data_IF_414244655432
#
_entry.id   IF_414244655432
#
_cell.length_a   1.000
_cell.length_b   1.000
_cell.length_c   1.000
_cell.angle_alpha   90.00
_cell.angle_beta   90.00
_cell.angle_gamma   90.00
#
_symmetry.space_group_name_H-M   'P 1'
#
loop_
_entity.id
_entity.type
_entity.pdbx_description
1 polymer ?
#
# COMPACT_ATOMS: atom_id res chain seq x y z
N UNK A 1 28.93 -55.23 -32.52
CA UNK A 1 27.64 -54.67 -31.50
C UNK A 1 28.37 -53.83 -30.30
N UNK A 2 29.29 -54.38 -29.83
CA UNK A 2 29.88 -53.47 -28.75
C UNK A 2 30.11 -51.34 -29.03
N UNK A 3 31.18 -51.56 -30.33
CA UNK A 3 31.34 -50.09 -30.76
C UNK A 3 29.37 -49.29 -30.95
N UNK A 4 28.74 -49.60 -31.12
CA UNK A 4 27.39 -48.88 -31.36
C UNK A 4 26.88 -48.56 -30.14
N UNK A 5 27.06 -50.08 -28.99
CA UNK A 5 26.89 -49.64 -27.27
C UNK A 5 27.39 -48.09 -27.50
N UNK A 6 29.10 -48.16 -27.24
CA UNK A 6 29.42 -47.12 -26.83
C UNK A 6 29.41 -45.47 -27.75
N UNK A 7 28.70 -45.84 -28.77
CA UNK A 7 28.40 -44.56 -29.31
C UNK A 7 27.06 -43.83 -29.02
N UNK A 8 26.14 -44.74 -28.70
CA UNK A 8 24.77 -44.34 -27.91
C UNK A 8 25.01 -43.51 -27.05
N UNK A 9 26.19 -44.09 -26.09
CA UNK A 9 26.71 -43.52 -24.54
C UNK A 9 26.81 -42.15 -24.80
N UNK A 10 28.02 -41.97 -25.65
CA UNK A 10 28.69 -40.75 -26.14
C UNK A 10 27.83 -39.74 -26.41
N UNK A 11 26.70 -40.40 -26.54
CA UNK A 11 25.34 -39.43 -27.04
C UNK A 11 24.50 -38.88 -25.84
N UNK A 12 24.23 -39.35 -25.28
CA UNK A 12 23.89 -38.98 -23.49
C UNK A 12 24.76 -38.50 -22.82
N UNK A 13 26.19 -38.56 -22.86
CA UNK A 13 26.96 -37.85 -22.85
C UNK A 13 27.12 -36.19 -22.80
N UNK A 14 27.14 -36.30 -23.91
CA UNK A 14 27.28 -35.01 -24.25
C UNK A 14 26.07 -34.20 -24.71
N UNK A 15 24.70 -35.05 -24.64
CA UNK A 15 23.49 -33.98 -24.18
C UNK A 15 23.54 -33.67 -23.03
N UNK A 16 23.84 -34.47 -21.44
CA UNK A 16 23.93 -34.14 -19.99
C UNK A 16 25.21 -32.92 -20.25
N UNK A 17 26.01 -32.81 -21.07
CA UNK A 17 27.39 -32.03 -21.09
C UNK A 17 26.89 -30.42 -21.24
N UNK A 18 25.83 -30.53 -22.56
CA UNK A 18 25.11 -29.33 -23.05
C UNK A 18 24.36 -28.59 -21.70
N UNK A 19 23.63 -29.67 -21.18
CA UNK A 19 22.68 -28.84 -20.09
C UNK A 19 23.53 -28.57 -18.74
N UNK A 20 24.81 -29.27 -18.06
CA UNK A 20 25.38 -29.58 -17.12
C UNK A 20 26.29 -27.77 -17.48
N UNK A 21 26.34 -27.20 -18.42
CA UNK A 21 27.19 -26.21 -18.93
C UNK A 21 27.03 -24.93 -19.26
N UNK A 22 25.08 -24.75 -18.37
CA UNK A 22 24.51 -23.81 -18.53
C UNK A 22 23.66 -23.11 -19.54
N UNK A 23 24.49 -24.17 -20.97
CA UNK A 23 23.62 -22.93 -22.17
C UNK A 23 22.51 -24.06 -22.79
N UNK A 24 22.35 -24.82 -21.57
CA UNK A 24 21.36 -26.07 -22.67
C UNK A 24 20.00 -25.95 -22.70
N UNK A 25 19.49 -25.94 -24.03
CA UNK A 25 18.62 -26.15 -24.38
C UNK A 25 17.90 -27.36 -24.07
N UNK A 26 16.65 -27.25 -23.02
CA UNK A 26 16.04 -28.14 -22.02
C UNK A 26 14.41 -28.11 -22.96
N UNK A 27 14.75 -28.30 -24.32
CA UNK A 27 13.63 -28.65 -25.13
C UNK A 27 14.38 -30.11 -25.75
N UNK A 28 15.66 -30.03 -25.93
CA UNK A 28 16.47 -31.28 -26.41
C UNK A 28 15.79 -32.59 -26.18
N UNK A 29 16.01 -33.39 -26.89
CA UNK A 29 15.44 -34.89 -26.74
C UNK A 29 16.36 -35.73 -26.99
N UNK A 30 16.48 -36.91 -26.72
CA UNK A 30 17.21 -38.07 -26.63
C UNK A 30 16.46 -39.10 -27.46
N UNK A 31 16.50 -39.71 -28.93
CA UNK A 31 15.72 -40.33 -29.43
C UNK A 31 16.13 -41.93 -28.65
N UNK A 32 15.20 -43.07 -28.17
CA UNK A 32 15.53 -44.11 -27.63
C UNK A 32 15.62 -44.72 -28.93
N UNK A 33 17.00 -45.10 -29.44
CA UNK A 33 17.35 -46.32 -30.17
C UNK A 33 17.50 -47.81 -30.00
N UNK A 34 17.58 -47.79 -28.88
CA UNK A 34 17.90 -49.44 -28.69
C UNK A 34 16.61 -49.73 -27.23
N UNK A 35 16.28 -51.30 -26.94
CA UNK A 35 15.66 -51.72 -26.34
C UNK A 35 16.18 -52.03 -24.81
N UNK A 36 17.55 -51.68 -24.83
CA UNK A 36 18.33 -51.85 -23.97
C UNK A 36 18.81 -51.05 -22.55
N UNK A 37 19.35 -50.93 -21.72
CA UNK A 37 20.17 -49.71 -20.85
C UNK A 37 20.45 -48.49 -21.29
N UNK A 38 20.95 -48.41 -22.41
CA UNK A 38 21.10 -47.08 -23.26
C UNK A 38 19.70 -46.74 -23.29
N UNK A 39 18.55 -47.36 -24.16
CA UNK A 39 17.59 -46.97 -24.48
C UNK A 39 16.54 -46.21 -23.18
N UNK A 40 16.58 -47.00 -22.14
CA UNK A 40 15.91 -46.64 -20.99
C UNK A 40 16.54 -45.39 -20.10
N UNK A 41 17.91 -44.98 -20.23
CA UNK A 41 18.81 -43.98 -20.24
C UNK A 41 18.32 -42.75 -20.85
N UNK A 42 18.32 -43.04 -22.19
CA UNK A 42 18.06 -42.16 -23.09
C UNK A 42 16.05 -41.35 -22.39
N UNK A 43 15.27 -42.24 -22.03
CA UNK A 43 14.10 -42.03 -21.46
C UNK A 43 13.94 -41.55 -20.54
N UNK A 44 14.65 -41.32 -19.39
CA UNK A 44 14.93 -41.58 -17.78
C UNK A 44 15.60 -39.42 -18.17
N UNK A 45 16.66 -39.37 -18.83
CA UNK A 45 17.42 -38.52 -19.26
C UNK A 45 15.90 -37.37 -19.96
N UNK A 46 15.73 -37.77 -21.22
CA UNK A 46 14.09 -36.84 -21.53
C UNK A 46 12.80 -36.40 -20.43
N UNK A 47 13.03 -37.22 -19.52
CA UNK A 47 11.94 -37.30 -18.00
C UNK A 47 12.49 -36.21 -17.51
N UNK A 48 14.06 -36.26 -16.95
CA UNK A 48 14.48 -35.00 -15.87
C UNK A 48 14.64 -33.85 -16.93
N UNK A 49 15.10 -34.12 -18.34
CA UNK A 49 15.18 -32.50 -18.69
C UNK A 49 13.84 -31.58 -18.76
N UNK A 50 12.49 -32.70 -19.32
CA UNK A 50 11.20 -32.07 -19.27
C UNK A 50 10.77 -31.39 -17.70
N UNK A 51 11.23 -32.02 -17.08
CA UNK A 51 10.43 -31.61 -15.54
C UNK A 51 11.44 -30.46 -14.84
N UNK A 52 12.71 -30.51 -15.37
CA UNK A 52 13.98 -29.00 -15.46
C UNK A 52 13.35 -27.97 -16.09
N UNK A 53 12.78 -28.26 -17.51
CA UNK A 53 12.10 -27.32 -18.06
C UNK A 53 11.37 -26.78 -17.41
N UNK A 54 10.00 -27.73 -17.11
CA UNK A 54 8.89 -27.53 -16.79
C UNK A 54 8.91 -26.17 -15.02
N UNK A 55 10.01 -26.47 -14.58
CA UNK A 55 10.22 -25.97 -13.30
C UNK A 55 11.07 -24.41 -13.55
N UNK A 56 11.31 -24.50 -14.68
CA UNK A 56 12.42 -23.10 -15.19
C UNK A 56 10.84 -22.15 -15.83
N UNK A 57 10.25 -22.81 -16.34
CA UNK A 57 8.89 -21.97 -17.05
C UNK A 57 8.07 -21.56 -15.98
N UNK A 58 7.93 -22.35 -15.09
CA UNK A 58 7.01 -22.20 -13.35
C UNK A 58 7.67 -20.96 -12.96
N UNK A 59 9.02 -21.10 -12.70
CA UNK A 59 9.80 -19.85 -12.65
C UNK A 59 9.72 -18.68 -13.15
N UNK A 60 9.82 -18.55 -14.30
CA UNK A 60 9.32 -17.92 -14.62
C UNK A 60 8.56 -16.80 -15.12
N UNK A 61 7.05 -17.73 -15.04
CA UNK A 61 6.34 -17.20 -14.31
C UNK A 61 6.13 -16.39 -13.16
N UNK A 62 6.15 -17.32 -11.87
CA UNK A 62 6.64 -16.70 -11.07
C UNK A 62 7.47 -15.40 -10.93
N UNK A 63 8.45 -15.36 -11.42
CA UNK A 63 9.36 -13.95 -11.27
C UNK A 63 8.62 -12.95 -12.20
N UNK A 64 7.60 -12.89 -13.15
CA UNK A 64 6.80 -12.26 -14.04
C UNK A 64 5.92 -11.58 -13.17
N UNK A 65 5.32 -12.22 -12.45
CA UNK A 65 3.96 -12.02 -11.66
C UNK A 65 4.71 -11.08 -10.75
N UNK A 66 6.01 -11.97 -9.99
CA UNK A 66 6.10 -10.99 -8.62
C UNK A 66 6.35 -9.33 -9.35
N UNK A 67 6.79 -9.36 -10.61
CA UNK A 67 7.51 -8.17 -10.88
C UNK A 67 6.25 -7.68 -10.87
N UNK A 68 5.32 -7.65 -11.85
CA UNK A 68 4.03 -6.98 -11.78
C UNK A 68 2.94 -6.51 -10.44
N UNK A 69 3.49 -7.43 -9.35
CA UNK A 69 2.51 -7.20 -8.25
C UNK A 69 3.42 -6.20 -7.75
N UNK A 70 4.54 -6.08 -8.19
CA UNK A 70 5.74 -4.99 -7.47
C UNK A 70 5.40 -3.25 -7.68
N UNK A 71 5.43 -3.80 -9.42
CA UNK A 71 5.39 -2.46 -9.90
C UNK A 71 3.48 -1.72 -9.55
N UNK A 72 2.38 -3.11 -9.38
CA UNK A 72 1.26 -2.55 -9.10
C UNK A 72 1.44 -1.91 -7.36
N UNK A 73 2.49 -2.52 -6.76
CA UNK A 73 2.60 -1.44 -5.42
C UNK A 73 3.05 -0.71 -5.21
N UNK A 74 3.77 -0.43 -6.05
CA UNK A 74 4.55 1.22 -6.31
C UNK A 74 3.81 1.83 -6.38
N UNK A 75 3.17 1.71 -7.32
CA UNK A 75 1.98 2.44 -8.04
C UNK A 75 0.54 2.90 -6.99
N UNK A 76 0.62 1.98 -6.49
CA UNK A 76 -0.85 2.19 -5.16
C UNK A 76 0.03 3.42 -3.82
N UNK A 77 1.34 3.12 -3.41
CA UNK A 77 2.30 3.39 -2.86
C UNK A 77 2.04 5.04 -2.95
N UNK A 78 2.26 5.52 -4.30
CA UNK A 78 2.42 6.73 -4.51
C UNK A 78 1.09 7.30 -4.76
N UNK A 79 0.11 6.68 -5.69
CA UNK A 79 -1.35 7.14 -5.31
C UNK A 79 -1.48 7.05 -3.53
N UNK A 80 -0.94 6.19 -2.96
CA UNK A 80 -1.81 6.34 -1.58
C UNK A 80 -0.73 8.28 -0.80
N UNK A 81 0.54 8.28 -1.31
CA UNK A 81 1.01 9.25 -0.62
C UNK A 81 0.20 10.62 -1.11
N UNK A 82 -0.10 11.03 -2.39
CA UNK A 82 -0.96 11.90 -3.01
C UNK A 82 -1.68 11.99 -2.04
N UNK A 83 -2.62 11.06 -1.78
CA UNK A 83 -3.45 11.20 -0.90
C UNK A 83 -3.56 11.56 0.36
N UNK A 84 -2.67 10.87 1.49
CA UNK A 84 -1.95 11.47 2.34
C UNK A 84 -1.43 13.15 2.54
N UNK A 85 -1.32 13.59 1.28
CA UNK A 85 -0.67 15.26 1.14
C UNK A 85 -2.57 15.96 0.82
N UNK A 86 -3.41 14.83 0.36
CA UNK A 86 -4.79 15.82 0.20
C UNK A 86 -5.19 15.86 2.11
N UNK A 87 -5.58 15.24 2.67
CA UNK A 87 -5.44 15.20 3.97
C UNK A 87 -4.93 15.42 5.00
N UNK A 88 -3.75 15.92 4.51
CA UNK A 88 -2.69 16.94 5.41
C UNK A 88 -3.26 18.35 5.09
N UNK A 89 -3.82 19.09 4.05
CA UNK A 89 -4.56 20.02 3.67
C UNK A 89 -6.09 20.25 4.02
N UNK A 90 -6.81 18.77 4.78
CA UNK A 90 -8.00 18.91 5.25
C UNK A 90 -7.67 19.13 6.33
N UNK A 91 -6.81 18.72 7.15
CA UNK A 91 -6.71 18.75 8.69
C UNK A 91 -6.21 20.08 9.12
N UNK A 92 -5.34 21.13 8.11
CA UNK A 92 -4.51 22.44 8.15
C UNK A 92 -6.47 23.20 7.95
N UNK A 93 -7.41 22.93 7.13
CA UNK A 93 -8.66 23.66 7.10
C UNK A 93 -9.14 23.38 8.53
N UNK A 94 -9.11 22.00 9.07
CA UNK A 94 -9.96 21.94 9.92
C UNK A 94 -9.56 22.66 11.12
N UNK A 95 -7.68 22.43 11.30
CA UNK A 95 -7.29 23.40 12.64
C UNK A 95 -7.61 24.68 12.42
N UNK A 96 -7.83 25.45 11.32
CA UNK A 96 -8.08 26.99 11.30
C UNK A 96 -9.53 27.18 11.47
N UNK A 97 -10.38 26.02 11.14
CA UNK A 97 -11.79 26.44 11.41
C UNK A 97 -11.79 26.23 13.05
N UNK A 98 -10.97 25.31 13.41
CA UNK A 98 -11.17 25.38 15.27
C UNK A 98 -10.65 26.46 15.78
N UNK A 99 -9.26 27.74 14.78
CA UNK A 99 -9.09 28.42 15.66
C UNK A 99 -9.96 29.66 15.75
N UNK A 100 -11.01 29.23 14.61
CA UNK A 100 -12.04 30.84 13.94
C UNK A 100 -13.35 30.16 15.25
N UNK A 101 -13.44 29.02 15.25
CA UNK A 101 -14.35 28.88 16.69
C UNK A 101 -14.22 29.22 17.56
N UNK A 102 -12.94 28.78 18.06
CA UNK A 102 -12.20 29.51 20.01
C UNK A 102 -12.79 31.18 19.72
N UNK A 103 -12.30 31.71 18.61
CA UNK A 103 -12.07 32.95 18.74
C UNK A 103 -13.31 33.86 18.74
N UNK A 104 -14.29 32.84 17.73
CA UNK A 104 -15.77 33.15 17.96
C UNK A 104 -16.54 33.24 18.83
N UNK A 105 -16.04 31.72 20.09
CA UNK A 105 -17.02 31.51 21.79
C UNK A 105 -15.88 32.86 22.85
N UNK A 106 -14.73 32.80 22.05
CA UNK A 106 -14.28 34.12 23.46
C UNK A 106 -15.01 35.47 23.05
N UNK A 107 -15.30 36.00 21.70
CA UNK A 107 -16.11 36.83 21.28
C UNK A 107 -17.90 36.98 22.10
N UNK A 108 -18.25 35.46 22.02
CA UNK A 108 -19.13 35.48 22.42
C UNK A 108 -19.10 35.34 24.47
N UNK A 109 -18.63 35.15 24.87
CA UNK A 109 -18.17 35.41 25.91
C UNK A 109 -17.62 36.93 26.48
N UNK A 110 -17.50 37.24 25.76
CA UNK A 110 -16.82 38.76 26.34
C UNK A 110 -18.28 39.48 25.70
N UNK A 111 -19.15 39.33 24.79
CA UNK A 111 -20.54 40.19 24.78
C UNK A 111 -21.42 39.52 25.68
N UNK A 112 -21.58 38.68 26.33
CA UNK A 112 -22.35 37.97 27.68
C UNK A 112 -21.93 38.64 28.79
N UNK A 113 -20.57 38.73 29.65
CA UNK A 113 -20.22 39.91 30.50
C UNK A 113 -20.19 41.09 29.94
N UNK A 114 -20.41 42.11 28.86
CA UNK A 114 -20.40 43.09 28.48
C UNK A 114 -22.13 43.32 29.08
N UNK A 115 -22.85 42.63 28.01
CA UNK A 115 -24.22 42.25 28.61
C UNK A 115 -25.08 42.45 30.29
N UNK A 116 -24.17 41.63 31.04
CA UNK A 116 -24.37 41.06 32.47
C UNK A 116 -24.10 42.74 33.07
N UNK A 117 -22.86 43.01 32.68
CA UNK A 117 -22.70 44.47 33.18
C UNK A 117 -23.51 45.80 32.67
N UNK A 118 -23.79 46.02 31.72
CA UNK A 118 -25.10 46.70 31.15
C UNK A 118 -26.32 46.30 31.81
N UNK A 119 -26.48 45.18 31.94
CA UNK A 119 -28.15 44.55 32.91
C UNK A 119 -27.58 45.19 34.59
N UNK A 120 -26.43 45.27 35.34
CA UNK A 120 -26.73 45.31 36.33
C UNK A 120 -26.79 47.49 36.39
N UNK A 121 -26.28 47.58 35.76
CA UNK A 121 -26.04 49.50 35.73
C UNK A 121 -27.84 49.61 35.51
N UNK A 122 -28.26 49.16 34.70
CA UNK A 122 -29.42 49.40 34.41
C UNK A 122 -30.37 49.02 35.52
N UNK A 123 -30.50 48.50 36.40
CA UNK A 123 -31.08 47.71 37.84
C UNK A 123 -30.19 49.04 38.50
N UNK A 124 -29.00 49.32 39.27
CA UNK A 124 -28.86 50.21 39.73
C UNK A 124 -29.50 51.67 39.35
N UNK A 125 -30.03 52.08 37.91
CA UNK A 125 -29.88 53.48 37.15
C UNK A 125 -31.75 53.18 38.05
N UNK A 126 -32.26 52.25 37.89
CA UNK A 126 -33.73 52.10 38.25
C UNK A 126 -33.81 52.35 39.87
N UNK A 127 -32.89 51.65 40.17
CA UNK A 127 -33.24 51.82 41.75
C UNK A 127 -32.94 53.30 42.08
N UNK A 128 -31.81 54.06 41.83
CA UNK A 128 -31.97 55.17 41.98
C UNK A 128 -33.13 56.18 41.77
N UNK A 129 -33.60 55.72 40.55
CA UNK A 129 -34.76 56.57 40.11
C UNK A 129 -35.95 56.38 41.14
N UNK A 130 -36.06 55.12 41.18
CA UNK A 130 -37.07 54.99 42.28
C UNK A 130 -37.17 55.09 43.49
N UNK A 131 -35.73 55.79 44.07
CA UNK A 131 -35.43 56.66 45.35
C UNK A 131 -35.91 57.82 45.16
N UNK A 132 -35.36 58.19 43.89
CA UNK A 132 -36.04 59.92 43.99
C UNK A 132 -37.58 60.22 43.49
N UNK A 133 -37.86 59.04 43.29
CA UNK A 133 -39.69 59.40 43.62
C UNK A 133 -39.66 59.19 44.35
N UNK A 134 -39.38 58.21 45.38
CA UNK A 134 -39.96 58.22 46.90
C UNK A 134 -39.76 59.23 47.74
N UNK A 135 -38.68 59.58 47.38
CA UNK A 135 -38.55 61.52 48.04
C UNK A 135 -39.33 62.23 47.84
N UNK A 136 -39.51 62.22 46.06
CA UNK A 136 -40.38 63.70 45.89
C UNK A 136 -42.03 63.18 46.31
N UNK A 137 -42.25 62.22 46.31
CA UNK A 137 -43.64 61.89 47.38
C UNK A 137 -43.63 62.24 48.70
N UNK A 138 -42.62 61.92 49.43
CA UNK A 138 -42.51 62.23 50.25
C UNK A 138 -42.49 64.12 50.91
N UNK A 139 -41.91 64.60 49.89
CA UNK A 139 -41.53 66.41 50.01
C UNK A 139 -42.94 66.88 49.75
N UNK A 140 -44.38 66.58 49.40
CA UNK A 140 -45.12 66.95 49.01
C UNK A 140 -46.77 66.45 49.86
#
# INVERSE_FOLDING_TARGET
>A
LVGFLFRDLNRVSNALEEIASGEGDLTQRLEPRSDDEVGKLAENFNRFVGNMHTMVTKLSHVSSALSEQARTTAQQAEERSQRISYQQDEINMVATAVNEMAAATQEIAGNADSTASNSEEAVQACSHGSSQVTQTQGSI
#
